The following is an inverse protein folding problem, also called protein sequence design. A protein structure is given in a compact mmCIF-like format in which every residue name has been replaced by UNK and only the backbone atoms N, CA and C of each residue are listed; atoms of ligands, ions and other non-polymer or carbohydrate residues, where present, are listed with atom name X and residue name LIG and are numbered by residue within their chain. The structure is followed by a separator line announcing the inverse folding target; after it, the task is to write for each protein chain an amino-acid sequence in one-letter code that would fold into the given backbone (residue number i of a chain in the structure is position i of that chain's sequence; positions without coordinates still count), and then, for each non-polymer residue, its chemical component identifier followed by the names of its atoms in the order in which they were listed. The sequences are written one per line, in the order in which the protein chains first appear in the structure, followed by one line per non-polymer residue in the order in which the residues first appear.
data_IF_504413456560
#
_entry.id   IF_504413456560
#
_cell.length_a   1.000
_cell.length_b   1.000
_cell.length_c   1.000
_cell.angle_alpha   90.00
_cell.angle_beta   90.00
_cell.angle_gamma   90.00
#
_symmetry.space_group_name_H-M   'P 1'
#
loop_
_entity.id
_entity.type
_entity.pdbx_description
1 polymer ?
#
# COMPACT_ATOMS: atom_id res chain seq x y z
N UNK A 1 52.86 0.67 -48.79
CA UNK A 1 52.26 -0.36 -47.97
C UNK A 1 51.06 0.85 -47.45
N UNK A 2 50.24 0.60 -47.67
CA UNK A 2 49.03 1.00 -47.40
C UNK A 2 47.95 0.31 -45.98
N UNK A 3 48.09 0.68 -44.69
CA UNK A 3 47.50 0.31 -43.90
C UNK A 3 46.49 0.95 -43.43
N UNK A 4 45.12 -0.18 -43.46
CA UNK A 4 43.82 -0.07 -43.38
C UNK A 4 43.36 0.01 -42.31
N UNK A 5 42.66 0.86 -42.13
CA UNK A 5 41.98 1.17 -40.64
C UNK A 5 40.82 0.70 -40.52
N UNK A 6 40.35 -0.71 -40.49
CA UNK A 6 38.95 -0.86 -39.85
C UNK A 6 38.68 -0.40 -38.71
N UNK A 7 38.01 0.81 -38.75
CA UNK A 7 36.83 1.04 -37.77
C UNK A 7 36.25 0.42 -37.21
N UNK A 8 36.14 -0.73 -36.11
CA UNK A 8 35.78 -1.39 -35.72
C UNK A 8 34.69 -0.48 -34.72
N UNK A 9 32.88 0.40 -35.32
CA UNK A 9 32.06 1.06 -34.64
C UNK A 9 31.14 -0.40 -33.69
N UNK A 10 31.71 -0.37 -32.50
CA UNK A 10 31.17 -1.00 -31.58
C UNK A 10 29.60 -0.74 -31.25
N UNK A 11 28.67 -0.39 -31.84
CA UNK A 11 27.41 -0.63 -31.90
C UNK A 11 26.78 -0.91 -30.24
N UNK A 12 27.12 -0.35 -29.21
CA UNK A 12 26.79 -0.29 -28.05
C UNK A 12 25.32 -0.53 -28.09
N UNK A 13 23.98 -1.57 -28.53
CA UNK A 13 23.17 -1.69 -28.11
C UNK A 13 22.93 -1.44 -26.98
N UNK A 14 22.24 0.31 -26.61
CA UNK A 14 22.06 0.41 -25.25
C UNK A 14 20.21 -0.84 -25.70
N UNK A 15 20.56 -1.44 -24.22
CA UNK A 15 18.95 -1.84 -24.51
C UNK A 15 18.39 -1.12 -23.22
N UNK A 16 17.56 -0.14 -23.50
CA UNK A 16 16.42 0.53 -22.94
C UNK A 16 15.76 -0.87 -22.35
N UNK A 17 15.98 -1.54 -20.97
CA UNK A 17 15.20 -1.83 -20.22
C UNK A 17 13.91 -1.24 -19.99
N UNK A 18 13.40 -0.94 -20.90
CA UNK A 18 11.69 -0.51 -20.25
C UNK A 18 11.53 -0.78 -18.99
N UNK A 19 11.44 -0.17 -17.80
CA UNK A 19 11.06 -0.55 -16.77
C UNK A 19 9.21 -1.25 -16.78
N UNK A 20 9.45 -2.56 -16.80
CA UNK A 20 8.57 -3.35 -17.02
C UNK A 20 7.61 -3.54 -15.63
N UNK A 21 6.32 -3.08 -15.48
CA UNK A 21 5.70 -3.25 -14.53
C UNK A 21 5.94 -5.13 -14.04
N UNK A 22 5.01 -5.83 -12.88
CA UNK A 22 5.45 -6.52 -12.15
C UNK A 22 4.59 -6.68 -11.13
N UNK A 23 2.94 -7.87 -11.58
CA UNK A 23 2.26 -8.32 -10.54
C UNK A 23 3.00 -9.22 -9.46
N UNK A 24 3.16 -8.74 -7.84
CA UNK A 24 3.43 -9.55 -7.33
C UNK A 24 2.23 -10.39 -6.30
N UNK A 25 2.26 -11.24 -5.62
CA UNK A 25 1.85 -11.80 -5.12
C UNK A 25 1.94 -11.97 -3.34
N UNK A 26 1.50 -11.60 -2.30
CA UNK A 26 1.58 -11.47 -1.05
C UNK A 26 1.99 -12.79 -0.66
N UNK A 27 2.79 -13.68 0.38
CA UNK A 27 3.87 -15.06 0.76
C UNK A 27 2.70 -15.57 1.55
N UNK A 28 2.75 -14.56 2.89
CA UNK A 28 2.20 -14.87 3.83
C UNK A 28 0.45 -15.62 3.64
N UNK A 29 0.13 -16.74 3.93
CA UNK A 29 -1.45 -16.82 3.65
C UNK A 29 -2.18 -16.44 4.12
N UNK A 30 -2.06 -15.40 5.51
CA UNK A 30 -3.24 -14.73 5.81
C UNK A 30 -3.08 -13.62 5.27
N UNK A 31 -2.01 -12.68 4.44
CA UNK A 31 -2.00 -11.63 3.47
C UNK A 31 -3.38 -11.54 2.76
N UNK A 32 -4.57 -11.81 2.89
CA UNK A 32 -5.33 -11.93 1.57
C UNK A 32 -6.73 -10.88 1.51
N UNK A 33 -7.26 -11.08 0.45
CA UNK A 33 -8.00 -9.82 0.30
C UNK A 33 -9.27 -10.46 1.01
N UNK A 34 -9.99 -9.38 0.81
CA UNK A 34 -11.49 -9.91 1.35
C UNK A 34 -12.61 -11.04 1.23
N UNK A 35 -12.38 -11.25 0.05
CA UNK A 35 -12.89 -12.90 -0.31
C UNK A 35 -11.97 -13.89 -0.14
N UNK A 36 -10.68 -13.59 0.26
CA UNK A 36 -10.12 -14.75 0.42
C UNK A 36 -8.91 -15.40 0.00
N UNK A 37 -8.97 -14.36 -1.47
CA UNK A 37 -7.51 -14.71 -2.28
C UNK A 37 -6.42 -14.00 -1.97
N UNK A 38 -5.06 -14.86 -2.11
CA UNK A 38 -4.25 -13.99 -1.88
C UNK A 38 -4.15 -12.68 -2.13
N UNK A 39 -3.37 -10.93 -1.99
CA UNK A 39 -3.30 -10.03 -2.30
C UNK A 39 -2.16 -10.18 -3.11
N UNK A 40 -2.72 -9.11 -4.30
CA UNK A 40 -1.50 -8.64 -4.67
C UNK A 40 -1.30 -7.07 -4.98
N UNK A 41 0.67 -6.92 -5.44
CA UNK A 41 0.72 -5.58 -5.35
C UNK A 41 1.29 -5.18 -6.85
N UNK A 42 1.55 -4.03 -7.10
CA UNK A 42 2.39 -3.52 -8.59
C UNK A 42 3.62 -3.27 -7.93
N UNK A 43 4.60 -3.88 -8.57
CA UNK A 43 5.90 -3.23 -8.70
C UNK A 43 6.52 -2.82 -10.25
N UNK A 44 6.85 -1.22 -10.01
CA UNK A 44 7.56 -0.68 -11.56
C UNK A 44 9.03 -0.48 -11.04
N UNK A 45 10.11 -1.42 -11.65
CA UNK A 45 11.01 -1.01 -10.79
C UNK A 45 12.25 -0.11 -12.32
N UNK A 46 12.65 1.03 -11.70
CA UNK A 46 13.61 2.04 -12.73
C UNK A 46 15.24 1.16 -12.51
N UNK A 47 16.17 2.27 -12.99
CA UNK A 47 17.06 2.20 -12.78
C UNK A 47 17.91 2.95 -11.78
N UNK A 48 16.98 3.37 -11.18
CA UNK A 48 17.45 4.23 -9.56
C UNK A 48 17.42 3.89 -8.41
N UNK A 49 17.95 3.70 -7.12
CA UNK A 49 17.57 3.15 -5.84
C UNK A 49 16.48 4.31 -5.18
N UNK A 50 16.04 5.11 -5.68
CA UNK A 50 14.96 6.05 -5.02
C UNK A 50 13.28 5.30 -5.47
N UNK A 51 13.02 4.87 -4.02
CA UNK A 51 11.71 4.20 -3.84
C UNK A 51 10.02 4.77 -3.56
N UNK A 52 9.34 4.78 -4.19
CA UNK A 52 7.99 5.47 -3.96
C UNK A 52 6.79 4.34 -3.65
N UNK A 53 6.41 4.05 -2.73
CA UNK A 53 5.23 3.27 -2.58
C UNK A 53 3.79 4.60 -2.35
N UNK A 54 2.91 3.41 -2.69
CA UNK A 54 1.58 4.42 -2.85
C UNK A 54 0.65 3.55 -2.23
N UNK A 55 0.03 3.70 -1.38
CA UNK A 55 -1.01 3.53 -1.03
C UNK A 55 -2.70 3.45 -1.39
N UNK A 56 -3.35 2.39 -2.33
CA UNK A 56 -4.84 3.14 -2.51
C UNK A 56 -5.90 3.33 -1.35
N UNK A 57 -6.33 4.20 -2.02
CA UNK A 57 -7.44 4.80 -0.82
C UNK A 57 -8.81 4.23 -1.42
N UNK A 58 -10.22 4.24 -1.37
CA UNK A 58 -10.90 3.62 -1.44
C UNK A 58 -12.51 3.84 -0.14
N UNK A 59 -11.76 4.47 0.98
CA UNK A 59 -13.59 4.43 1.93
C UNK A 59 -13.28 3.01 2.57
N UNK A 60 -14.10 3.17 3.41
CA UNK A 60 -14.22 2.12 4.76
C UNK A 60 -15.34 1.21 5.01
N UNK A 61 -15.34 -0.40 4.99
CA UNK A 61 -16.09 -0.80 5.57
C UNK A 61 -16.83 -0.63 7.18
N UNK A 62 -17.80 0.08 7.35
CA UNK A 62 -18.45 0.19 8.87
C UNK A 62 -19.42 -1.03 9.45
N UNK A 63 -20.07 -1.99 8.44
CA UNK A 63 -20.34 -2.40 8.93
C UNK A 63 -21.03 -3.47 7.79
N UNK A 64 -21.79 -4.71 7.99
CA UNK A 64 -22.10 -5.92 6.74
C UNK A 64 -22.33 -4.98 5.70
N UNK A 65 -23.77 -4.41 5.93
CA UNK A 65 -24.59 -3.65 4.80
C UNK A 65 -23.88 -2.95 4.13
N UNK A 66 -22.64 -1.68 4.19
CA UNK A 66 -21.93 -0.80 3.80
C UNK A 66 -20.76 -1.80 3.12
N UNK A 67 -19.88 -2.84 3.42
CA UNK A 67 -19.03 -4.22 2.97
C UNK A 67 -20.08 -4.45 1.65
N UNK A 68 -21.33 -4.87 2.04
CA UNK A 68 -22.32 -5.41 0.23
C UNK A 68 -21.85 -4.91 -0.86
N UNK A 69 -22.02 -3.49 -0.42
CA UNK A 69 -22.06 -2.05 -1.25
C UNK A 69 -20.98 -1.79 -1.72
N UNK A 70 -19.56 -2.65 -1.49
CA UNK A 70 -18.72 -2.42 -1.78
C UNK A 70 -17.88 -2.83 -3.35
N UNK A 71 -17.20 -2.06 -3.80
CA UNK A 71 -17.09 -2.62 -5.65
C UNK A 71 -16.28 -3.66 -5.47
N UNK A 72 -16.49 -4.50 -6.52
CA UNK A 72 -15.62 -6.25 -6.43
C UNK A 72 -14.18 -5.96 -6.65
N UNK A 73 -13.23 -4.86 -7.38
CA UNK A 73 -11.89 -4.06 -6.46
C UNK A 73 -11.51 -3.96 -5.59
N UNK A 74 -12.35 -3.90 -4.38
CA UNK A 74 -12.52 -3.30 -3.37
C UNK A 74 -12.73 -5.07 -2.71
N UNK A 75 -12.69 -5.86 -2.85
CA UNK A 75 -12.90 -7.16 -2.32
C UNK A 75 -11.87 -8.21 -2.39
N UNK A 76 -11.28 -8.17 -3.19
CA UNK A 76 -10.42 -9.20 -4.44
C UNK A 76 -9.13 -8.24 -4.89
N UNK A 77 -7.97 -9.48 -5.35
CA UNK A 77 -7.44 -9.26 -5.66
C UNK A 77 -6.81 -8.31 -7.31
N UNK A 78 -6.18 -7.80 -7.51
CA UNK A 78 -6.20 -6.84 -8.94
C UNK A 78 -5.15 -7.77 -9.82
N UNK A 79 -5.45 -8.38 -10.97
CA UNK A 79 -4.95 -9.26 -11.85
C UNK A 79 -4.21 -8.20 -13.05
N UNK A 80 -4.09 -7.12 -12.74
CA UNK A 80 -3.54 -5.99 -13.85
C UNK A 80 -2.00 -5.64 -13.46
N UNK A 81 -1.06 -6.12 -13.71
CA UNK A 81 0.42 -5.65 -13.29
C UNK A 81 0.20 -3.95 -13.95
N UNK A 82 -0.62 -3.43 -14.35
CA UNK A 82 -0.07 -1.94 -14.30
C UNK A 82 -1.01 -0.95 -13.36
N UNK A 83 -2.14 -1.70 -12.34
CA UNK A 83 -2.99 -1.43 -11.83
C UNK A 83 -2.33 -0.01 -10.72
N UNK A 84 -3.05 1.04 -10.67
CA UNK A 84 -2.32 2.08 -10.12
C UNK A 84 -1.43 2.88 -10.79
N UNK A 85 -0.58 2.78 -11.60
CA UNK A 85 0.54 3.15 -12.75
C UNK A 85 0.35 4.57 -13.13
N UNK A 86 -1.57 4.68 -13.48
CA UNK A 86 -1.87 5.75 -14.12
C UNK A 86 -2.38 7.04 -12.86
N UNK A 87 -2.46 6.80 -11.70
CA UNK A 87 -2.55 7.63 -10.55
C UNK A 87 -1.69 9.04 -11.02
N UNK A 88 -1.78 10.24 -11.02
CA UNK A 88 -1.12 11.39 -11.49
C UNK A 88 0.13 11.19 -10.29
N UNK A 89 0.00 11.04 -9.43
CA UNK A 89 1.22 11.51 -8.52
C UNK A 89 2.37 9.98 -8.73
N UNK A 90 2.05 8.93 -8.87
CA UNK A 90 2.38 7.68 -8.87
C UNK A 90 3.62 8.10 -10.29
N UNK A 91 2.57 8.46 -11.62
CA UNK A 91 3.38 8.92 -12.86
C UNK A 91 4.30 9.72 -12.56
N UNK A 92 4.00 10.95 -11.88
CA UNK A 92 5.22 11.79 -11.14
C UNK A 92 6.47 11.36 -10.42
N UNK A 93 6.27 10.38 -9.93
CA UNK A 93 7.77 9.79 -9.26
C UNK A 93 8.03 8.81 -10.21
N UNK A 94 7.18 8.09 -10.62
CA UNK A 94 7.95 7.45 -12.47
C UNK A 94 8.32 8.10 -13.24
N UNK A 95 7.67 9.35 -13.67
CA UNK A 95 8.71 10.29 -14.60
C UNK A 95 9.91 11.00 -13.82
N UNK A 96 10.38 10.89 -12.74
CA UNK A 96 11.15 11.30 -11.52
C UNK A 96 12.65 10.25 -11.87
N UNK A 97 11.84 8.89 -12.42
CA UNK A 97 13.07 8.01 -12.06
C UNK A 97 13.01 6.91 -10.49
N UNK A 98 11.85 7.36 -10.10
CA UNK A 98 11.89 6.31 -8.76
C UNK A 98 11.18 4.83 -9.21
N UNK A 99 11.35 4.04 -8.22
CA UNK A 99 10.94 2.77 -8.14
C UNK A 99 9.71 2.68 -7.63
N UNK A 100 8.40 2.25 -8.15
CA UNK A 100 7.15 2.27 -7.71
C UNK A 100 6.45 0.99 -7.17
N UNK A 101 6.33 0.97 -6.16
CA UNK A 101 5.07 0.04 -5.42
C UNK A 101 3.88 0.80 -5.71
N UNK A 102 2.96 -0.09 -5.71
CA UNK A 102 1.24 0.18 -5.55
C UNK A 102 0.52 -0.93 -4.93
N UNK A 103 -0.13 -0.60 -3.52
CA UNK A 103 -0.66 -1.12 -2.50
C UNK A 103 -1.89 -1.15 -2.59
N UNK A 104 -2.61 -2.16 -3.63
CA UNK A 104 -4.26 -2.06 -3.81
C UNK A 104 -4.40 -1.95 -2.78
N UNK A 105 -6.19 -1.83 -2.40
CA UNK A 105 -6.47 -1.47 -1.39
C UNK A 105 -8.06 -2.61 -1.81
N UNK A 106 -7.64 -3.55 -1.09
CA UNK A 106 -8.78 -5.09 -1.34
C UNK A 106 -9.60 -5.57 -0.05
N UNK A 107 -9.13 -4.73 1.41
CA UNK A 107 -10.22 -5.44 2.25
C UNK A 107 -10.46 -4.28 2.95
N UNK A 108 -11.01 -3.33 2.67
CA UNK A 108 -12.06 -1.69 2.86
C UNK A 108 -11.52 -1.40 4.27
N UNK A 109 -10.60 -1.53 5.00
CA UNK A 109 -10.34 -1.99 6.41
C UNK A 109 -8.99 -0.80 6.97
N UNK A 110 -8.90 0.23 5.81
CA UNK A 110 -7.88 1.05 5.82
C UNK A 110 -6.57 0.49 5.87
N UNK A 111 -6.28 -0.20 5.45
CA UNK A 111 -5.14 -1.10 5.39
C UNK A 111 -4.31 -1.85 7.01
N UNK A 112 -5.17 -1.76 7.31
CA UNK A 112 -5.04 -1.77 9.59
C UNK A 112 -5.47 -3.34 9.77
N UNK A 113 -6.43 -3.91 9.59
CA UNK A 113 -7.18 -4.77 9.73
C UNK A 113 -6.96 -6.45 10.09
N UNK A 114 -6.96 -7.14 10.56
CA UNK A 114 -6.17 -8.22 11.17
C UNK A 114 -7.10 -9.35 11.54
N UNK A 115 -8.39 -8.95 11.14
CA UNK A 115 -9.95 -9.90 11.43
C UNK A 115 -10.70 -10.66 10.46
N UNK A 116 -10.89 -11.46 10.83
CA UNK A 116 -12.18 -12.24 10.01
C UNK A 116 -13.45 -12.04 10.70
N UNK A 117 -14.40 -11.58 9.60
CA UNK A 117 -15.78 -11.66 10.13
C UNK A 117 -16.59 -12.44 9.27
N UNK A 118 -17.85 -12.42 9.46
CA UNK A 118 -19.03 -13.67 9.15
C UNK A 118 -19.92 -12.01 8.21
N UNK A 119 -20.35 -12.25 7.27
CA UNK A 119 -21.28 -11.27 6.55
C UNK A 119 -22.23 -12.33 5.60
N UNK A 120 -23.37 -12.39 6.16
CA UNK A 120 -24.44 -13.62 5.55
C UNK A 120 -23.92 -14.66 5.06
N UNK A 121 -23.50 -14.93 6.77
CA UNK A 121 -22.58 -16.60 6.66
C UNK A 121 -21.33 -16.77 5.96
N UNK A 122 -20.85 -15.78 4.83
CA UNK A 122 -19.76 -16.24 4.59
C UNK A 122 -18.49 -15.53 5.37
N UNK A 123 -17.09 -15.87 5.51
CA UNK A 123 -16.26 -15.42 5.48
C UNK A 123 -15.64 -13.94 4.73
N UNK A 124 -15.34 -12.95 5.91
CA UNK A 124 -14.89 -11.83 5.06
C UNK A 124 -13.42 -11.42 6.02
N UNK A 125 -12.63 -11.50 4.70
CA UNK A 125 -10.91 -10.99 5.68
C UNK A 125 -11.06 -9.85 5.60
N UNK A 126 -10.82 -9.04 6.83
CA UNK A 126 -10.43 -7.48 7.27
C UNK A 126 -8.39 -7.77 7.47
N UNK A 127 -7.60 -7.97 6.83
CA UNK A 127 -6.62 -8.50 6.55
C UNK A 127 -5.37 -7.65 6.12
N UNK A 128 -6.10 -5.97 5.91
CA UNK A 128 -5.04 -5.17 5.19
C UNK A 128 -3.67 -5.04 6.11
N UNK A 129 -3.75 -5.06 7.31
CA UNK A 129 -2.52 -5.26 7.65
C UNK A 129 -1.42 -6.05 7.66
N UNK A 130 -2.21 -7.38 7.51
CA UNK A 130 -1.33 -8.56 7.04
C UNK A 130 -0.89 -8.63 5.77
N UNK A 131 -1.36 -8.08 4.72
CA UNK A 131 -0.90 -7.58 3.27
C UNK A 131 0.34 -6.54 3.40
N UNK A 132 0.20 -5.17 4.16
CA UNK A 132 1.76 -4.19 4.20
C UNK A 132 2.30 -4.80 4.65
N UNK A 133 2.28 -5.69 6.36
CA UNK A 133 3.70 -6.28 6.47
C UNK A 133 3.86 -7.38 5.68
N UNK A 134 3.67 -8.15 5.25
CA UNK A 134 3.75 -8.63 3.97
C UNK A 134 4.93 -8.01 3.16
N UNK A 135 4.17 -7.44 2.14
CA UNK A 135 4.82 -6.58 1.31
C UNK A 135 5.95 -5.47 1.49
N UNK A 136 6.38 -5.07 3.05
CA UNK A 136 7.29 -4.44 3.34
C UNK A 136 8.49 -5.36 3.77
N UNK A 137 7.81 -7.18 4.07
CA UNK A 137 8.89 -7.75 4.15
C UNK A 137 9.39 -8.31 3.21
N UNK A 138 8.80 -8.36 1.90
CA UNK A 138 9.24 -8.62 0.57
C UNK A 138 10.66 -7.70 0.11
N UNK A 139 9.95 -6.64 0.42
CA UNK A 139 10.80 -5.68 0.43
C UNK A 139 11.91 -4.49 1.07
N UNK A 140 12.08 -5.81 2.11
CA UNK A 140 12.69 -5.07 3.14
C UNK A 140 13.92 -4.59 2.68
N UNK A 141 14.34 -5.07 2.16
CA UNK A 141 15.88 -4.63 1.42
C UNK A 141 16.53 -3.43 1.14
N UNK A 142 15.14 -3.41 -0.18
CA UNK A 142 15.30 -2.47 -1.44
C UNK A 142 14.68 -1.55 -0.78
N UNK A 143 14.04 -1.44 0.13
CA UNK A 143 13.78 -0.15 1.30
C UNK A 143 15.07 0.40 2.21
N UNK A 144 15.43 -0.67 2.75
CA UNK A 144 17.04 0.08 3.88
C UNK A 144 17.71 0.90 2.73
N UNK A 145 18.38 -0.17 1.87
CA UNK A 145 19.45 0.55 0.69
C UNK A 145 18.67 1.44 -0.52
N UNK A 146 17.19 2.46 0.05
CA UNK A 146 16.66 3.26 -0.41
C UNK A 146 17.54 4.56 -0.57
N UNK A 147 18.14 4.88 -1.76
CA UNK A 147 18.61 6.58 -1.14
C UNK A 147 17.84 6.99 -0.78
N UNK A 148 16.02 7.62 -1.80
CA UNK A 148 15.40 8.20 -0.93
C UNK A 148 14.18 7.05 -1.12
N UNK A 149 13.16 7.50 0.21
CA UNK A 149 11.91 6.31 0.11
C UNK A 149 10.76 7.33 0.68
N UNK A 150 9.79 7.10 -0.15
CA UNK A 150 8.46 7.84 0.07
C UNK A 150 7.94 7.04 0.18
N UNK A 151 6.69 7.22 1.26
CA UNK A 151 5.23 6.42 1.25
C UNK A 151 4.67 7.93 0.46
N UNK A 152 3.14 7.21 0.17
CA UNK A 152 2.08 8.43 -0.29
C UNK A 152 1.42 7.01 0.08
N UNK A 153 0.12 8.06 0.22
CA UNK A 153 -1.57 7.49 0.37
C UNK A 153 -2.77 8.67 0.17
N UNK A 154 -3.83 8.35 -0.31
CA UNK A 154 -5.03 9.41 -0.55
C UNK A 154 -6.43 8.37 0.18
N UNK A 155 -6.92 9.29 1.23
CA UNK A 155 -8.09 9.05 1.46
C UNK A 155 -7.97 7.79 2.84
N UNK A 156 -8.48 6.73 2.29
CA UNK A 156 -8.37 5.52 3.06
C UNK A 156 -6.95 5.32 3.50
N UNK A 157 -5.91 5.14 2.09
CA UNK A 157 -4.68 5.02 2.28
C UNK A 157 -3.84 5.72 3.06
N UNK A 158 -4.03 7.79 3.08
CA UNK A 158 -3.47 8.31 3.98
C UNK A 158 -3.63 7.54 5.53
N UNK A 159 -4.88 7.45 6.04
CA UNK A 159 -4.99 6.72 7.36
C UNK A 159 -4.29 5.25 7.29
N UNK A 160 -3.89 5.18 6.64
CA UNK A 160 -3.44 3.24 6.31
C UNK A 160 -2.03 3.45 6.55
N UNK A 161 -1.32 4.69 5.95
CA UNK A 161 -0.05 5.45 6.63
C UNK A 161 0.45 5.43 8.00
N UNK A 162 -0.68 6.06 8.42
CA UNK A 162 -0.62 6.74 9.94
C UNK A 162 -0.86 5.43 10.25
N UNK A 163 -1.61 4.08 10.47
CA UNK A 163 -1.89 2.38 11.00
C UNK A 163 -0.63 1.77 10.85
N UNK A 164 0.16 2.11 9.86
CA UNK A 164 1.32 1.39 9.56
C UNK A 164 2.70 2.45 10.07
N UNK A 165 2.38 3.52 10.62
CA UNK A 165 4.06 4.39 10.72
C UNK A 165 4.99 3.24 11.81
N UNK A 166 4.78 2.42 12.61
CA UNK A 166 5.67 1.67 13.20
C UNK A 166 6.45 0.88 12.40
N UNK A 167 6.05 0.31 10.88
CA UNK A 167 6.45 -0.28 9.39
C UNK A 167 7.66 0.77 9.11
N UNK A 168 6.89 1.81 8.63
CA UNK A 168 7.85 3.12 7.87
C UNK A 168 9.04 3.49 8.57
N UNK A 169 8.66 3.73 9.93
CA UNK A 169 9.80 4.31 10.68
C UNK A 169 10.92 3.73 11.12
N UNK A 170 10.81 2.33 10.74
CA UNK A 170 12.25 1.72 10.67
C UNK A 170 13.05 2.23 9.39
N UNK A 171 12.81 2.67 8.35
CA UNK A 171 13.70 3.23 7.38
C UNK A 171 14.35 4.57 7.63
N UNK A 172 15.84 4.58 7.47
CA UNK A 172 16.38 5.61 7.22
C UNK A 172 15.55 7.11 6.31
N UNK A 173 15.10 8.29 6.96
CA UNK A 173 14.35 9.35 6.76
C UNK A 173 13.63 8.95 6.09
N UNK A 174 12.66 8.31 5.90
CA UNK A 174 11.12 8.44 5.04
C UNK A 174 10.41 9.17 4.86
N UNK A 175 10.09 9.37 4.06
CA UNK A 175 9.25 10.73 3.26
C UNK A 175 7.79 10.04 3.36
N UNK A 176 6.90 10.85 3.80
CA UNK A 176 5.37 10.48 4.01
C UNK A 176 4.52 11.60 3.43
N UNK A 177 3.75 11.08 2.19
CA UNK A 177 2.47 12.11 2.24
C UNK A 177 1.23 11.84 2.35
N UNK A 178 0.70 11.93 3.10
CA UNK A 178 -0.87 11.76 3.33
C UNK A 178 -1.92 12.88 3.38
N UNK A 179 -2.90 12.68 1.93
CA UNK A 179 -3.20 13.41 1.10
C UNK A 179 -5.00 12.93 1.60
N UNK A 180 -5.37 14.02 1.35
CA UNK A 180 -6.78 13.97 2.02
C UNK A 180 -7.32 13.21 3.17
N UNK A 181 -6.76 13.71 4.33
CA UNK A 181 -6.47 13.04 5.59
C UNK A 181 -6.33 14.15 6.88
N UNK A 182 -7.44 14.32 7.45
CA UNK A 182 -6.88 15.36 8.72
C UNK A 182 -6.85 14.65 9.77
N UNK A 183 -6.53 14.45 11.09
CA UNK A 183 -7.21 14.16 12.25
C UNK A 183 -7.14 15.72 12.51
N UNK A 184 -8.08 15.87 13.83
CA UNK A 184 -8.05 17.04 14.27
C UNK A 184 -7.33 16.48 16.17
N UNK A 185 -6.34 16.40 16.24
CA UNK A 185 -5.68 15.84 17.82
C UNK A 185 -6.28 16.75 18.78
N UNK A 186 -6.61 18.69 18.66
CA UNK A 186 -6.57 18.83 19.73
C UNK A 186 -7.82 18.90 20.92
N UNK A 187 -9.28 18.43 20.08
CA UNK A 187 -10.29 18.50 20.74
C UNK A 187 -10.55 17.54 21.58
N UNK A 188 -10.14 17.43 22.83
CA UNK A 188 -10.67 16.22 23.80
C UNK A 188 -11.98 15.66 23.65
N UNK A 189 -13.20 16.81 23.60
CA UNK A 189 -14.86 16.40 23.39
C UNK A 189 -14.63 15.54 21.68
N UNK A 190 -14.05 15.55 21.02
CA UNK A 190 -14.05 14.88 19.88
C UNK A 190 -13.64 13.30 19.77
N UNK A 191 -12.24 13.38 20.51
CA UNK A 191 -12.00 12.04 21.31
C UNK A 191 -12.68 11.62 22.01
N UNK A 192 -13.33 11.87 22.67
CA UNK A 192 -14.47 11.02 23.74
C UNK A 192 -16.00 10.63 22.54
N UNK A 193 -15.82 11.07 21.44
CA UNK A 193 -17.31 10.88 20.87
C UNK A 193 -16.66 9.74 19.95
N UNK A 194 -15.40 9.50 19.75
CA UNK A 194 -14.22 8.34 19.11
C UNK A 194 -14.29 6.68 20.21
N UNK A 195 -14.42 7.13 21.10
CA UNK A 195 -14.36 6.06 21.89
C UNK A 195 -15.76 5.72 22.80
N UNK A 196 -16.63 6.44 22.27
CA UNK A 196 -17.49 6.19 22.36
C UNK A 196 -19.51 5.93 21.29
N UNK A 197 -18.74 6.29 20.49
CA UNK A 197 -19.85 6.37 19.55
C UNK A 197 -19.68 5.21 18.36
N UNK A 198 -19.74 5.40 17.10
CA UNK A 198 -19.76 4.48 15.70
C UNK A 198 -18.33 3.24 15.51
N UNK A 199 -17.54 4.33 16.26
CA UNK A 199 -15.80 3.76 15.98
C UNK A 199 -16.00 2.62 16.53
N UNK A 200 -16.14 2.76 18.09
CA UNK A 200 -16.47 1.40 18.65
C UNK A 200 -16.48 -0.09 18.09
N UNK A 201 -18.01 0.33 17.48
CA UNK A 201 -18.58 -1.00 16.66
C UNK A 201 -17.44 -1.02 15.39
N UNK A 202 -17.05 0.23 14.35
CA UNK A 202 -16.34 -0.22 13.39
C UNK A 202 -15.09 -1.33 14.06
N UNK A 203 -14.63 -0.44 14.77
CA UNK A 203 -13.56 -1.04 15.57
C UNK A 203 -13.95 -2.88 16.06
N UNK A 204 -14.94 -3.17 16.82
CA UNK A 204 -15.20 -4.47 16.96
C UNK A 204 -15.70 -5.21 15.43
N UNK A 205 -16.11 -4.29 14.38
CA UNK A 205 -16.21 -5.47 12.91
C UNK A 205 -14.94 -5.57 12.02
N UNK A 206 -14.02 -4.10 12.50
CA UNK A 206 -12.85 -4.49 11.23
C UNK A 206 -11.70 -5.06 12.16
N UNK A 207 -11.45 -4.80 13.43
CA UNK A 207 -10.23 -4.80 14.32
C UNK A 207 -10.64 -5.59 15.68
N UNK A 208 -9.86 -6.85 15.18
CA UNK A 208 -9.80 -7.57 16.76
C UNK A 208 -9.26 -6.97 17.62
N UNK A 209 -8.51 -6.37 17.99
CA UNK A 209 -7.80 -5.15 18.52
C UNK A 209 -7.24 -4.04 18.08
N UNK A 210 -6.74 -3.01 18.47
CA UNK A 210 -6.04 -1.80 18.04
C UNK A 210 -4.50 -2.28 17.92
N UNK A 211 -3.39 -1.73 17.01
CA UNK A 211 -2.43 -1.78 16.93
C UNK A 211 -1.90 -1.31 18.39
N UNK A 212 -1.04 -1.97 19.40
CA UNK A 212 -0.53 -1.91 20.21
C UNK A 212 0.52 -0.51 20.50
N UNK A 213 0.93 -0.06 19.11
CA UNK A 213 1.53 1.18 19.11
C UNK A 213 0.25 2.39 19.31
N UNK A 214 -0.92 1.96 19.22
CA UNK A 214 -2.18 3.04 18.79
C UNK A 214 -2.89 3.19 20.25
N UNK A 215 -1.99 2.28 21.15
CA UNK A 215 -3.26 2.24 22.71
C UNK A 215 -2.61 3.50 23.19
N UNK A 216 -3.68 4.58 23.71
CA UNK A 216 -3.19 5.55 24.86
C UNK A 216 -2.74 6.68 24.03
N UNK A 217 -3.00 6.68 22.38
CA UNK A 217 -2.70 8.09 21.57
C UNK A 217 -4.20 8.22 21.22
N UNK A 218 -5.26 7.74 21.40
CA UNK A 218 -6.91 8.69 21.13
C UNK A 218 -7.56 8.81 21.97
#
# INVERSE_FOLDING_TARGET
MKLSYKLLIALALLTATNAQASLMKTQDTLAVCSNGEQATFVVSESKSNNWFVYFEGGGLAISPESYKKRKSSQKKPTTDKNYGLHYPIVKDFKKKGFNVVVIPYCTSDLHQGSHTNLVDGKKVYFHGRKIVVDIFKQLDSKFKSAGKLVFAGYSAGSIGLGFNSDLIKKYKNPKVIADSFWLDTESRKEREKWTKGPWVQINKFLFSSMPKHCKGHW
#
